data_IF_891494626208
#
_entry.id   IF_891494626208
#
_cell.length_a   1.000
_cell.length_b   1.000
_cell.length_c   1.000
_cell.angle_alpha   90.00
_cell.angle_beta   90.00
_cell.angle_gamma   90.00
#
_symmetry.space_group_name_H-M   'P 1'
#
loop_
_entity.id
_entity.type
_entity.pdbx_description
1 polymer ?
#
# COMPACT_ATOMS: atom_id res chain seq x y z
N UNK A 1 11.66 18.98 -27.34
CA UNK A 1 11.93 17.43 -27.02
C UNK A 1 13.00 17.61 -25.87
N UNK A 2 12.60 16.87 -24.31
CA UNK A 2 13.67 17.01 -23.85
C UNK A 2 13.68 15.27 -23.28
N UNK A 3 15.17 15.20 -23.85
CA UNK A 3 15.64 13.29 -23.33
C UNK A 3 15.45 13.38 -22.10
N UNK A 4 13.96 12.90 -21.35
CA UNK A 4 14.53 11.93 -20.06
C UNK A 4 15.18 10.88 -20.33
N UNK A 5 15.74 11.28 -19.51
CA UNK A 5 17.04 10.16 -18.77
C UNK A 5 16.73 9.34 -17.93
N UNK A 6 15.93 7.80 -18.36
CA UNK A 6 15.64 7.20 -17.15
C UNK A 6 17.06 6.41 -16.59
N UNK A 7 16.82 6.26 -15.28
CA UNK A 7 18.49 5.28 -15.08
C UNK A 7 18.11 4.14 -15.97
N UNK A 8 19.34 4.12 -16.97
CA UNK A 8 19.08 2.64 -17.82
C UNK A 8 19.90 1.75 -16.81
N UNK A 9 20.32 1.61 -15.50
CA UNK A 9 21.03 0.34 -14.62
C UNK A 9 20.24 0.18 -14.16
N UNK A 10 19.32 -0.85 -13.48
CA UNK A 10 18.52 -1.69 -12.98
C UNK A 10 18.89 -3.05 -13.48
N UNK A 11 20.24 -3.10 -12.75
CA UNK A 11 20.39 -4.67 -12.63
C UNK A 11 19.58 -5.05 -11.90
N UNK A 12 19.50 -6.41 -12.20
CA UNK A 12 18.04 -7.04 -10.95
C UNK A 12 19.08 -7.82 -10.16
N UNK A 13 18.69 -6.70 -9.18
CA UNK A 13 19.10 -7.06 -7.64
C UNK A 13 17.87 -7.53 -7.41
N UNK A 14 18.14 -9.18 -6.34
CA UNK A 14 17.23 -9.97 -5.94
C UNK A 14 17.07 -9.07 -4.53
N UNK A 15 15.84 -9.27 -4.35
CA UNK A 15 15.09 -8.17 -3.01
C UNK A 15 16.34 -9.00 -1.69
N UNK A 16 17.05 -8.32 -1.23
CA UNK A 16 18.14 -9.09 -0.06
C UNK A 16 16.44 -9.39 1.16
N UNK A 17 16.80 -10.56 1.65
CA UNK A 17 15.85 -10.83 2.76
C UNK A 17 16.27 -10.27 3.99
N UNK A 18 15.61 -9.85 4.81
CA UNK A 18 16.00 -9.19 6.62
C UNK A 18 15.62 -10.46 7.31
N UNK A 19 16.49 -10.98 7.86
CA UNK A 19 16.13 -12.74 8.63
C UNK A 19 16.26 -11.57 9.68
N UNK A 20 16.98 -11.05 10.25
CA UNK A 20 16.47 -10.25 11.67
C UNK A 20 15.00 -9.60 11.65
N UNK A 21 14.63 -8.60 10.57
CA UNK A 21 13.23 -7.90 10.74
C UNK A 21 12.63 -8.83 10.07
N UNK A 22 12.25 -9.93 9.89
CA UNK A 22 11.49 -10.89 9.94
C UNK A 22 11.09 -11.45 10.89
N UNK A 23 12.48 -11.60 11.94
CA UNK A 23 12.13 -13.11 12.99
C UNK A 23 11.47 -11.95 13.97
N UNK A 24 11.85 -10.40 14.27
CA UNK A 24 11.10 -9.96 15.02
C UNK A 24 9.96 -9.60 14.90
N UNK A 25 9.14 -9.69 13.29
CA UNK A 25 7.66 -9.29 13.14
C UNK A 25 7.51 -10.58 13.27
N UNK A 26 7.38 -11.77 13.79
CA UNK A 26 6.92 -13.12 13.72
C UNK A 26 6.98 -13.07 15.52
N UNK A 27 7.78 -12.76 16.36
CA UNK A 27 7.62 -12.69 17.64
C UNK A 27 6.68 -11.95 18.09
N UNK A 28 6.90 -10.82 17.37
CA UNK A 28 5.28 -9.59 17.89
C UNK A 28 4.13 -10.51 17.41
N UNK A 29 4.24 -11.13 16.47
CA UNK A 29 2.69 -11.84 15.59
C UNK A 29 2.11 -12.28 16.80
N UNK A 30 3.29 -13.41 17.24
CA UNK A 30 2.82 -14.48 18.00
C UNK A 30 2.15 -14.09 19.23
N UNK A 31 2.69 -13.20 19.85
CA UNK A 31 2.11 -12.19 20.90
C UNK A 31 0.68 -12.29 20.78
N UNK A 32 -0.30 -12.13 19.30
CA UNK A 32 -1.32 -11.53 19.41
C UNK A 32 -2.45 -13.09 18.85
N UNK A 33 -1.08 -14.23 18.85
CA UNK A 33 -2.10 -15.51 18.66
C UNK A 33 -2.43 -15.95 16.93
N UNK A 34 -1.82 -15.05 15.79
CA UNK A 34 -1.94 -15.30 14.82
C UNK A 34 -0.91 -16.89 14.72
N UNK A 35 -1.36 -17.15 13.30
CA UNK A 35 -1.44 -18.63 12.90
C UNK A 35 0.04 -18.34 12.03
N UNK A 36 0.81 -18.62 12.21
CA UNK A 36 2.53 -19.00 11.64
C UNK A 36 2.63 -20.07 11.03
N UNK A 37 1.84 -21.43 11.02
CA UNK A 37 2.34 -22.28 10.56
C UNK A 37 2.43 -22.38 9.11
N UNK A 38 3.25 -22.65 8.50
CA UNK A 38 3.00 -22.77 6.69
C UNK A 38 2.37 -23.45 5.94
N UNK A 39 1.85 -24.51 7.03
CA UNK A 39 1.24 -25.54 5.82
C UNK A 39 -0.29 -25.55 5.73
N UNK A 40 -0.81 -24.07 6.26
CA UNK A 40 -2.23 -24.22 6.51
C UNK A 40 -2.83 -22.82 5.68
N UNK A 41 -3.55 -22.97 4.63
CA UNK A 41 -4.24 -21.77 3.86
C UNK A 41 -4.71 -20.69 4.97
N UNK A 42 -4.28 -20.33 6.26
CA UNK A 42 -4.69 -19.50 6.71
C UNK A 42 -3.74 -18.92 7.83
N UNK A 43 -2.32 -19.04 7.06
CA UNK A 43 -1.11 -19.13 7.88
C UNK A 43 -0.56 -17.46 7.78
N UNK A 44 -0.12 -16.71 8.36
CA UNK A 44 -0.04 -15.36 8.62
C UNK A 44 1.86 -15.04 8.06
N UNK A 45 2.16 -16.20 8.00
CA UNK A 45 3.53 -16.44 7.59
C UNK A 45 4.24 -14.98 6.28
N UNK A 46 3.62 -15.89 5.17
CA UNK A 46 4.01 -15.41 4.14
C UNK A 46 3.23 -13.60 4.04
N UNK A 47 2.43 -13.30 4.84
CA UNK A 47 1.77 -11.63 4.83
C UNK A 47 2.98 -11.23 5.24
N UNK A 48 3.75 -11.53 6.62
CA UNK A 48 4.79 -11.43 7.04
C UNK A 48 6.19 -10.91 6.32
N UNK A 49 6.35 -12.65 5.85
CA UNK A 49 7.18 -12.07 4.98
C UNK A 49 7.58 -11.10 3.68
N UNK A 50 6.01 -10.65 3.39
CA UNK A 50 5.62 -10.01 2.17
C UNK A 50 6.33 -8.33 2.41
N UNK A 51 5.54 -7.93 3.97
CA UNK A 51 5.52 -6.92 4.91
C UNK A 51 7.21 -6.49 5.26
N UNK A 52 8.00 -7.11 5.17
CA UNK A 52 9.65 -7.41 5.04
C UNK A 52 10.08 -7.24 4.23
N UNK A 53 10.03 -8.16 2.92
CA UNK A 53 10.43 -7.29 1.74
C UNK A 53 10.57 -6.21 1.52
N UNK A 54 9.18 -5.77 1.76
CA UNK A 54 8.49 -4.23 1.34
C UNK A 54 9.32 -3.09 2.10
N UNK A 55 9.27 -3.42 3.32
CA UNK A 55 9.76 -2.85 4.42
C UNK A 55 11.60 -3.29 3.84
N UNK A 56 12.19 -3.63 4.11
CA UNK A 56 13.50 -4.08 3.18
C UNK A 56 14.32 -3.22 2.03
N UNK A 57 13.00 -3.15 1.20
CA UNK A 57 12.87 -1.97 -0.26
C UNK A 57 12.87 -0.72 -0.10
N UNK A 58 11.17 -0.17 0.30
CA UNK A 58 10.92 0.94 0.16
C UNK A 58 11.24 1.72 1.69
N UNK A 59 10.96 1.14 2.88
CA UNK A 59 11.77 2.07 3.66
C UNK A 59 13.10 1.62 4.49
N UNK A 60 13.90 1.33 3.89
CA UNK A 60 15.12 0.75 4.37
C UNK A 60 15.74 1.78 4.99
N UNK A 61 15.91 3.31 4.77
CA UNK A 61 16.05 4.21 5.25
C UNK A 61 15.30 4.46 7.08
N UNK A 62 14.46 4.25 7.42
CA UNK A 62 13.96 3.52 8.43
C UNK A 62 15.13 3.06 9.35
N UNK A 63 15.77 4.14 10.61
CA UNK A 63 16.79 3.36 11.42
C UNK A 63 15.82 2.58 12.92
N UNK A 64 14.84 3.11 12.98
CA UNK A 64 13.97 2.70 14.24
C UNK A 64 13.50 1.41 13.85
N UNK A 65 14.34 0.11 14.83
CA UNK A 65 13.33 -1.07 14.43
C UNK A 65 12.02 -1.30 15.01
N UNK A 66 11.35 -0.75 15.97
CA UNK A 66 10.13 -0.92 16.45
C UNK A 66 9.38 -0.24 15.08
N UNK A 67 9.78 1.32 14.72
CA UNK A 67 8.91 1.22 13.92
C UNK A 67 8.92 0.50 12.31
N UNK A 68 10.19 -0.13 12.23
CA UNK A 68 10.17 -0.53 11.16
C UNK A 68 9.31 -2.33 11.33
N UNK A 69 9.22 -3.01 12.33
CA UNK A 69 8.19 -3.86 13.02
C UNK A 69 7.05 -3.13 12.51
N UNK A 70 6.51 -2.27 13.14
CA UNK A 70 5.22 -1.58 13.15
C UNK A 70 4.89 -1.77 11.42
N UNK A 71 5.71 -1.56 10.66
CA UNK A 71 5.57 -1.25 8.97
C UNK A 71 5.56 -2.34 8.34
N UNK A 72 6.11 -3.26 8.58
CA UNK A 72 6.13 -5.06 8.87
C UNK A 72 4.61 -5.44 9.06
N UNK A 73 4.17 -5.10 10.04
CA UNK A 73 2.99 -5.78 10.37
C UNK A 73 1.62 -5.14 9.87
N UNK A 74 1.77 -3.85 9.53
CA UNK A 74 1.25 -3.05 9.00
C UNK A 74 0.43 -3.25 7.41
N UNK A 75 1.89 -3.92 6.78
CA UNK A 75 2.06 -4.10 5.15
C UNK A 75 1.10 -5.42 5.44
N UNK A 76 1.82 -6.53 6.35
CA UNK A 76 1.44 -7.77 6.51
C UNK A 76 -0.21 -7.77 6.78
N UNK A 77 -1.15 -7.26 7.43
CA UNK A 77 -2.11 -6.74 7.90
C UNK A 77 -3.43 -6.40 7.12
N UNK A 78 -2.45 -5.68 6.26
CA UNK A 78 -3.06 -4.91 4.92
C UNK A 78 -3.00 -6.24 3.56
N UNK A 79 -2.29 -6.77 3.66
CA UNK A 79 -2.38 -7.76 2.30
C UNK A 79 -3.25 -8.96 2.76
N UNK A 80 -2.88 -9.53 3.97
CA UNK A 80 -3.74 -10.33 4.39
C UNK A 80 -5.24 -10.40 4.27
N UNK A 81 -5.76 -8.98 5.12
CA UNK A 81 -7.16 -8.29 4.57
C UNK A 81 -7.69 -8.64 3.07
N UNK A 82 -7.10 -7.97 2.45
CA UNK A 82 -6.74 -7.74 0.94
C UNK A 82 -7.52 -8.90 0.28
N UNK A 83 -6.55 -10.09 0.54
CA UNK A 83 -6.28 -11.61 -0.26
C UNK A 83 -7.26 -12.03 0.65
N UNK A 84 -7.33 -12.55 1.72
CA UNK A 84 -8.37 -13.66 2.35
C UNK A 84 -9.42 -13.06 3.15
N UNK A 85 -9.70 -11.78 3.78
CA UNK A 85 -10.48 -11.67 4.49
C UNK A 85 -11.55 -10.98 3.71
N UNK A 86 -11.87 -10.26 2.32
CA UNK A 86 -12.49 -9.68 1.86
C UNK A 86 -12.86 -10.82 0.89
N UNK A 87 -12.29 -12.00 0.25
CA UNK A 87 -12.44 -13.24 -0.77
C UNK A 87 -13.52 -14.20 0.56
N UNK A 88 -12.86 -14.68 1.50
CA UNK A 88 -13.46 -15.71 2.63
C UNK A 88 -14.43 -15.24 3.30
N UNK A 89 -14.65 -13.95 3.56
CA UNK A 89 -16.01 -13.00 4.50
C UNK A 89 -17.14 -12.58 3.64
N UNK A 90 -16.80 -12.87 2.15
CA UNK A 90 -17.90 -12.26 1.02
C UNK A 90 -19.19 -12.64 1.51
N UNK A 91 -19.75 -13.52 2.55
CA UNK A 91 -20.75 -14.28 2.96
C UNK A 91 -21.76 -13.26 4.06
N UNK A 92 -20.53 -12.46 4.38
CA UNK A 92 -21.43 -11.45 6.01
C UNK A 92 -20.66 -10.14 5.71
N UNK A 93 -21.82 -9.43 5.89
CA UNK A 93 -21.94 -7.93 5.57
C UNK A 93 -21.17 -7.73 6.67
N UNK A 94 -20.95 -8.22 8.06
CA UNK A 94 -20.54 -8.20 9.29
C UNK A 94 -18.74 -7.91 9.84
N UNK A 95 -18.54 -8.94 9.26
CA UNK A 95 -17.09 -8.43 9.74
C UNK A 95 -16.14 -7.37 9.77
N UNK A 96 -16.36 -6.84 8.00
CA UNK A 96 -16.00 -5.25 8.04
C UNK A 96 -16.50 -4.49 9.10
N UNK A 97 -17.51 -4.09 9.40
CA UNK A 97 -18.76 -3.41 10.00
C UNK A 97 -18.08 -4.24 11.91
N UNK A 98 -17.74 -5.64 12.10
CA UNK A 98 -17.35 -5.90 13.28
C UNK A 98 -16.09 -5.45 13.47
N UNK A 99 -15.11 -5.66 12.37
CA UNK A 99 -13.76 -4.87 12.81
C UNK A 99 -13.38 -3.49 13.06
N UNK A 100 -14.34 -2.63 12.53
CA UNK A 100 -14.59 -1.39 12.06
C UNK A 100 -15.39 -1.00 13.51
N UNK A 101 -16.32 -1.92 14.35
CA UNK A 101 -16.84 -1.41 15.46
C UNK A 101 -15.60 -1.57 16.83
N UNK A 102 -14.35 -2.73 16.49
CA UNK A 102 -13.65 -2.54 17.46
C UNK A 102 -12.45 -1.59 17.19
N UNK A 103 -12.20 -1.53 15.76
CA UNK A 103 -11.07 -0.08 15.74
C UNK A 103 -11.52 1.25 16.70
N UNK A 104 -12.71 1.76 16.55
CA UNK A 104 -12.78 2.49 16.99
C UNK A 104 -13.71 1.92 18.66
N UNK A 105 -13.32 1.42 19.16
CA UNK A 105 -13.55 1.03 20.92
C UNK A 105 -15.16 0.60 20.77
N UNK A 106 -15.76 0.31 19.76
CA UNK A 106 -17.14 0.17 20.37
C UNK A 106 -17.58 -1.33 20.49
N UNK A 107 -16.81 -2.32 20.19
CA UNK A 107 -16.67 -3.56 20.92
C UNK A 107 -15.21 -4.14 20.77
N UNK A 108 -14.54 -5.38 21.80
CA UNK A 108 -14.02 -5.77 21.70
C UNK A 108 -13.31 -7.01 20.37
N UNK A 109 -11.89 -6.64 20.72
CA UNK A 109 -11.66 -8.24 19.51
C UNK A 109 -12.09 -9.52 19.14
N UNK A 110 -13.22 -9.87 18.30
CA UNK A 110 -13.47 -11.13 18.08
C UNK A 110 -12.19 -12.10 18.15
N UNK A 111 -11.51 -12.17 17.14
CA UNK A 111 -9.79 -12.64 16.74
C UNK A 111 -8.66 -11.68 16.88
N UNK A 112 -7.59 -12.89 16.70
CA UNK A 112 -6.40 -12.44 16.63
C UNK A 112 -6.09 -11.08 15.70
N UNK A 113 -6.72 -11.40 14.21
CA UNK A 113 -6.79 -10.70 13.22
C UNK A 113 -7.10 -9.10 13.62
N UNK A 114 -8.30 -9.08 14.45
CA UNK A 114 -8.43 -7.58 15.24
C UNK A 114 -7.86 -7.32 16.08
N UNK A 115 -7.26 -8.27 16.80
CA UNK A 115 -6.49 -8.00 18.07
C UNK A 115 -4.94 -7.36 17.35
N UNK A 116 -4.65 -7.86 16.36
CA UNK A 116 -3.86 -7.10 16.31
C UNK A 116 -3.71 -5.71 15.06
N UNK A 117 -5.24 -5.74 14.26
CA UNK A 117 -5.68 -4.21 14.24
C UNK A 117 -5.69 -3.06 14.79
N UNK A 118 -6.39 -3.17 16.03
CA UNK A 118 -6.55 -2.81 17.09
C UNK A 118 -5.10 -2.29 18.02
N UNK A 119 -4.09 -3.28 18.25
CA UNK A 119 -2.67 -2.93 18.50
C UNK A 119 -2.13 -1.84 17.30
N UNK A 120 -2.31 -2.30 15.97
CA UNK A 120 -1.49 -1.02 14.96
C UNK A 120 -2.42 0.08 15.04
N UNK A 121 -3.19 0.58 15.22
CA UNK A 121 -3.95 1.43 15.79
C UNK A 121 -3.56 2.58 17.39
N UNK A 122 -3.11 1.77 18.32
CA UNK A 122 -2.76 1.98 19.49
C UNK A 122 -1.23 2.53 19.70
N UNK A 123 -0.43 1.54 18.92
CA UNK A 123 0.86 1.83 18.22
C UNK A 123 1.51 2.84 17.61
N UNK A 124 0.73 3.35 16.50
CA UNK A 124 0.83 4.36 15.34
C UNK A 124 1.65 5.99 16.37
N UNK A 125 1.19 6.46 17.46
CA UNK A 125 1.45 7.51 17.92
C UNK A 125 2.91 7.39 18.31
N UNK A 126 3.37 6.10 18.73
CA UNK A 126 4.76 5.47 19.17
C UNK A 126 5.99 5.57 18.09
N UNK A 127 5.37 5.52 17.04
CA UNK A 127 6.54 5.52 16.40
C UNK A 127 5.59 6.80 15.77
N UNK A 128 5.29 7.45 15.15
CA UNK A 128 4.16 8.55 14.28
C UNK A 128 4.09 9.75 15.94
N UNK A 129 4.98 10.19 16.22
CA UNK A 129 4.45 11.25 17.80
C UNK A 129 4.04 12.44 17.10
N UNK A 130 3.70 12.73 15.89
CA UNK A 130 3.20 13.57 15.43
C UNK A 130 1.28 13.49 15.18
N UNK A 131 0.91 14.35 15.90
CA UNK A 131 -0.74 13.82 15.97
C UNK A 131 -1.65 13.98 14.47
N UNK A 132 -1.36 14.92 13.96
CA UNK A 132 -1.50 14.98 12.21
C UNK A 132 -1.17 13.66 11.87
N UNK A 133 0.16 13.26 11.54
CA UNK A 133 0.48 11.97 10.90
C UNK A 133 0.04 10.34 11.74
N UNK A 134 -0.17 10.42 13.38
CA UNK A 134 -0.83 9.36 13.51
C UNK A 134 -2.51 9.53 13.24
N UNK A 135 -2.86 10.26 13.06
CA UNK A 135 -4.27 11.06 12.86
C UNK A 135 -4.38 9.96 11.28
N UNK A 136 -4.05 10.32 10.19
CA UNK A 136 -3.49 9.86 8.89
C UNK A 136 -3.50 8.33 8.54
N UNK A 137 -2.27 7.69 9.63
CA UNK A 137 -2.80 6.12 9.74
C UNK A 137 -3.78 5.83 9.99
N UNK A 138 -4.38 6.16 11.28
CA UNK A 138 -5.63 5.51 12.02
C UNK A 138 -6.79 5.98 11.34
N UNK A 139 -6.91 7.29 10.25
CA UNK A 139 -8.19 7.52 9.52
C UNK A 139 -7.90 6.82 8.07
N UNK A 140 -6.74 6.74 7.47
CA UNK A 140 -6.79 5.82 6.65
C UNK A 140 -6.91 4.43 7.07
N UNK A 141 -6.80 4.12 8.12
CA UNK A 141 -7.22 2.36 8.53
C UNK A 141 -8.37 2.30 8.74
N UNK A 142 -8.76 3.15 8.93
CA UNK A 142 -10.86 3.14 8.80
C UNK A 142 -11.07 3.81 7.71
N UNK A 143 -10.61 4.09 6.73
CA UNK A 143 -11.57 4.57 5.24
C UNK A 143 -10.91 2.83 4.42
N UNK A 144 -9.77 1.92 5.02
CA UNK A 144 -9.76 0.95 4.21
C UNK A 144 -10.72 -0.22 4.22
N UNK A 145 -10.67 -0.15 5.85
CA UNK A 145 -12.14 -1.44 6.38
C UNK A 145 -13.41 -0.77 5.35
N UNK A 146 -13.58 0.33 5.66
CA UNK A 146 -14.48 1.42 5.04
C UNK A 146 -15.03 0.57 3.28
N UNK A 147 -13.41 1.18 2.78
CA UNK A 147 -13.79 0.53 1.51
C UNK A 147 -13.80 -0.74 0.76
N UNK A 148 -13.05 -1.61 2.31
CA UNK A 148 -13.47 -3.13 1.68
C UNK A 148 -14.94 -3.90 2.07
N UNK A 149 -15.99 -2.59 3.01
CA UNK A 149 -17.58 -3.01 3.05
C UNK A 149 -17.82 -2.54 1.44
N UNK A 150 -17.69 -1.29 1.00
CA UNK A 150 -18.13 -0.79 0.15
C UNK A 150 -17.74 -1.82 -1.18
N UNK A 151 -16.85 -2.19 -1.31
CA UNK A 151 -16.17 -3.17 -2.57
C UNK A 151 -17.08 -4.22 -2.57
N UNK A 152 -16.96 -5.00 -1.42
CA UNK A 152 -18.47 -6.03 -1.31
C UNK A 152 -20.12 -5.76 -1.92
N UNK A 153 -20.46 -4.98 -1.43
CA UNK A 153 -21.87 -4.45 -1.34
C UNK A 153 -21.84 -3.99 -3.08
N UNK A 154 -20.79 -3.49 -3.79
CA UNK A 154 -21.51 -2.68 -4.94
C UNK A 154 -20.63 -4.21 -5.96
N UNK A 155 -20.57 -5.07 -5.78
CA UNK A 155 -20.23 -6.00 -6.46
C UNK A 155 -21.72 -6.41 -7.09
N UNK A 156 -20.85 -6.42 -9.06
CA UNK A 156 -22.03 -6.44 -9.83
C UNK A 156 -22.77 -5.15 -9.89
N UNK A 157 -22.60 -3.80 -9.76
CA UNK A 157 -23.19 -2.77 -9.53
C UNK A 157 -22.63 -2.19 -10.89
N UNK A 158 -23.73 -2.14 -12.37
CA UNK A 158 -23.32 -1.25 -13.33
C UNK A 158 -22.99 0.45 -13.42
N UNK A 159 -21.06 0.61 -13.73
CA UNK A 159 -20.87 1.77 -13.11
C UNK A 159 -21.19 2.69 -14.59
N UNK A 160 -21.82 3.85 -14.72
CA UNK A 160 -22.70 4.77 -15.13
C UNK A 160 -20.94 5.52 -15.82
N UNK A 161 -20.95 5.66 -17.05
CA UNK A 161 -19.83 6.48 -17.57
C UNK A 161 -19.76 7.95 -17.02
N UNK A 162 -20.81 8.84 -16.74
CA UNK A 162 -20.69 9.95 -15.80
C UNK A 162 -19.64 9.29 -14.24
N UNK A 163 -19.65 8.41 -13.84
CA UNK A 163 -19.38 8.08 -12.27
C UNK A 163 -17.78 8.11 -12.29
N UNK A 164 -17.06 8.98 -13.28
CA UNK A 164 -15.32 8.76 -13.29
C UNK A 164 -14.62 8.89 -11.94
N UNK A 165 -15.39 9.78 -11.26
CA UNK A 165 -14.56 10.42 -9.95
C UNK A 165 -15.19 9.44 -8.98
N UNK A 166 -15.81 8.50 -9.22
CA UNK A 166 -16.44 7.35 -8.25
C UNK A 166 -15.02 6.36 -7.74
N UNK A 167 -14.48 6.45 -9.25
CA UNK A 167 -13.55 5.29 -9.34
C UNK A 167 -11.96 6.37 -9.01
N UNK A 168 -11.94 7.27 -9.02
CA UNK A 168 -10.91 7.96 -7.79
C UNK A 168 -10.87 8.16 -6.78
N UNK A 169 -12.26 8.05 -6.22
CA UNK A 169 -12.65 8.09 -4.81
C UNK A 169 -12.41 6.72 -4.14
N UNK A 170 -12.72 5.39 -4.82
CA UNK A 170 -12.85 4.27 -4.36
C UNK A 170 -11.16 4.03 -4.17
N UNK A 171 -10.67 4.40 -4.95
CA UNK A 171 -9.51 3.87 -5.12
C UNK A 171 -8.34 4.85 -3.77
N UNK A 172 -9.00 6.27 -4.00
CA UNK A 172 -8.10 6.36 -2.68
C UNK A 172 -8.65 6.43 -1.25
N UNK A 173 -9.54 5.75 -1.29
CA UNK A 173 -9.92 5.13 0.62
C UNK A 173 -9.44 3.92 0.44
N UNK A 174 -9.61 2.89 -0.51
CA UNK A 174 -9.03 1.86 -0.67
C UNK A 174 -7.22 1.38 -0.60
N UNK A 175 -6.75 2.43 -0.63
CA UNK A 175 -4.99 1.99 -1.29
C UNK A 175 -4.20 2.39 -0.14
N UNK A 176 -4.25 2.66 0.67
CA UNK A 176 -3.96 3.48 2.07
C UNK A 176 -2.75 4.10 1.87
N UNK A 177 -2.87 4.87 0.62
CA UNK A 177 -1.58 5.64 0.06
C UNK A 177 -1.02 6.50 0.86
N UNK A 178 -2.65 7.23 1.69
CA UNK A 178 -1.76 8.24 2.44
C UNK A 178 -1.38 7.91 3.86
N UNK A 179 -1.22 6.51 3.83
CA UNK A 179 -0.95 6.21 5.54
C UNK A 179 0.67 5.59 5.08
N UNK A 180 0.73 4.96 3.94
CA UNK A 180 2.00 4.72 3.18
C UNK A 180 2.85 5.46 2.87
N UNK A 181 2.67 7.07 2.65
CA UNK A 181 2.82 8.19 2.21
C UNK A 181 3.39 8.35 3.95
N UNK A 182 3.03 8.24 4.81
CA UNK A 182 3.57 9.15 5.92
C UNK A 182 4.31 8.44 6.39
N UNK A 183 4.59 6.59 6.47
CA UNK A 183 5.44 5.96 6.96
C UNK A 183 6.63 6.64 6.27
N UNK A 184 6.80 7.13 4.75
CA UNK A 184 8.26 7.03 4.53
C UNK A 184 8.98 8.35 5.28
N UNK A 185 7.82 8.89 6.17
CA UNK A 185 8.82 9.72 7.20
C UNK A 185 9.62 9.85 8.98
N UNK A 186 10.98 9.79 8.56
CA UNK A 186 11.12 9.29 10.23
C UNK A 186 10.56 10.14 11.14
N UNK A 187 10.45 9.46 12.14
CA UNK A 187 10.11 10.51 13.51
C UNK A 187 10.75 12.25 13.66
N UNK A 188 11.70 12.20 12.98
CA UNK A 188 12.72 13.35 13.35
C UNK A 188 12.12 14.47 12.76
N UNK A 189 11.81 14.09 11.22
CA UNK A 189 11.24 14.63 10.03
C UNK A 189 9.81 15.61 10.46
N UNK A 190 9.50 17.10 10.82
CA UNK A 190 8.48 17.51 11.04
C UNK A 190 7.69 17.76 10.38
N UNK A 191 6.60 17.41 10.79
CA UNK A 191 5.01 17.18 9.09
C UNK A 191 4.92 18.28 8.29
N UNK A 192 5.38 19.65 8.79
CA UNK A 192 5.49 20.72 8.06
C UNK A 192 6.39 20.78 6.68
N UNK A 193 7.33 19.70 7.20
CA UNK A 193 8.05 19.06 6.00
C UNK A 193 7.55 18.67 4.67
N UNK A 194 6.33 17.90 5.03
CA UNK A 194 6.22 17.13 4.07
C UNK A 194 4.81 16.72 3.77
N UNK A 195 4.08 17.83 4.94
CA UNK A 195 2.32 17.17 4.79
C UNK A 195 1.49 17.90 3.34
N UNK A 196 2.56 18.66 2.36
CA UNK A 196 1.93 19.48 1.54
C UNK A 196 2.63 17.90 0.16
N UNK A 197 3.05 17.37 0.46
CA UNK A 197 3.60 16.43 -0.24
C UNK A 197 2.80 14.86 -0.72
N UNK A 198 1.90 14.78 0.53
CA UNK A 198 0.74 13.74 1.09
C UNK A 198 0.21 13.45 -0.77
N UNK A 199 -0.65 14.40 -0.69
CA UNK A 199 -1.54 14.66 -2.48
C UNK A 199 -1.14 13.95 -2.99
N UNK A 200 -0.13 14.56 -3.79
CA UNK A 200 0.78 13.97 -4.73
C UNK A 200 1.19 12.63 -4.65
N UNK A 201 1.91 12.44 -2.93
CA UNK A 201 2.54 10.91 -2.79
C UNK A 201 1.62 10.16 -2.93
N UNK A 202 -0.28 10.08 -2.82
CA UNK A 202 -1.22 9.10 -3.00
C UNK A 202 -1.27 9.08 -4.46
N UNK A 203 -1.07 9.68 -5.37
CA UNK A 203 -1.16 9.96 -6.83
C UNK A 203 -0.32 9.14 -7.15
N UNK A 204 1.07 8.97 -6.77
CA UNK A 204 2.55 8.39 -6.95
C UNK A 204 2.28 6.86 -6.94
N UNK A 205 1.85 6.50 -5.64
CA UNK A 205 1.76 5.39 -5.16
C UNK A 205 0.18 4.55 -5.69
N UNK A 206 -0.42 5.49 -6.16
CA UNK A 206 -1.82 4.74 -6.39
C UNK A 206 -1.67 4.47 -8.67
N UNK A 207 -1.29 5.54 -9.26
CA UNK A 207 -1.36 5.38 -10.69
C UNK A 207 0.04 4.48 -10.61
N UNK A 208 1.17 4.06 -9.80
CA UNK A 208 2.58 3.38 -10.27
C UNK A 208 2.04 2.23 -10.18
N UNK A 209 1.08 1.83 -8.84
CA UNK A 209 0.67 0.52 -8.75
C UNK A 209 -0.09 0.23 -9.84
N UNK A 210 -1.68 0.90 -10.34
CA UNK A 210 -1.83 0.84 -11.49
C UNK A 210 -1.26 0.36 -12.36
N UNK A 211 -0.34 1.06 -12.98
CA UNK A 211 0.60 0.38 -13.78
C UNK A 211 1.07 -1.03 -13.69
N UNK A 212 1.93 -1.24 -13.06
CA UNK A 212 2.83 -2.30 -12.69
C UNK A 212 2.14 -3.29 -12.05
N UNK A 213 0.49 -3.28 -11.58
CA UNK A 213 -0.09 -4.47 -11.21
C UNK A 213 -1.00 -4.58 -12.78
N UNK A 214 -1.13 -4.04 -13.82
CA UNK A 214 -2.08 -4.02 -14.79
C UNK A 214 -1.95 -5.01 -15.38
N UNK A 215 -0.88 -5.69 -15.34
CA UNK A 215 -0.48 -6.92 -16.19
C UNK A 215 -1.15 -8.35 -15.56
N UNK A 216 -1.33 -8.59 -14.04
CA UNK A 216 -1.29 -9.93 -13.41
C UNK A 216 -2.83 -9.33 -13.44
N UNK A 217 -3.45 -8.50 -13.33
CA UNK A 217 -4.76 -7.88 -13.15
C UNK A 217 -5.73 -8.56 -14.23
N UNK A 218 -4.95 -8.24 -15.33
CA UNK A 218 -5.47 -8.49 -16.66
C UNK A 218 -5.54 -10.19 -16.84
N UNK A 219 -4.18 -10.60 -16.65
CA UNK A 219 -4.76 -12.49 -16.33
C UNK A 219 -5.06 -12.78 -15.80
N UNK A 220 -5.50 -12.61 -14.13
CA UNK A 220 -5.79 -13.08 -13.49
C UNK A 220 -8.08 -12.24 -13.71
N UNK A 221 -7.74 -11.93 -15.02
CA UNK A 221 -9.44 -11.55 -15.20
C UNK A 221 -10.27 -10.57 -14.36
N UNK A 222 -9.60 -9.78 -13.47
CA UNK A 222 -10.00 -8.54 -13.22
C UNK A 222 -10.71 -7.97 -13.61
N UNK A 223 -12.07 -7.45 -13.94
CA UNK A 223 -12.77 -6.54 -15.13
C UNK A 223 -13.05 -5.46 -14.02
N UNK A 224 -12.88 -4.95 -12.76
CA UNK A 224 -13.45 -3.84 -11.72
C UNK A 224 -12.10 -2.98 -11.87
N UNK A 225 -10.84 -3.50 -12.37
CA UNK A 225 -9.60 -2.53 -11.95
C UNK A 225 -9.99 -1.07 -12.57
N UNK A 226 -9.25 -0.39 -11.66
CA UNK A 226 -9.09 1.34 -11.99
C UNK A 226 -8.77 1.23 -13.32
N UNK A 227 -8.02 0.91 -14.60
CA UNK A 227 -7.62 1.00 -15.39
C UNK A 227 -9.11 1.08 -16.30
N UNK A 228 -9.26 -0.55 -15.82
CA UNK A 228 -10.95 -0.88 -17.01
C UNK A 228 -11.49 0.38 -16.83
N UNK A 229 -11.96 0.37 -15.74
CA UNK A 229 -13.12 1.64 -15.10
C UNK A 229 -13.19 2.58 -15.76
N UNK A 230 -11.86 3.39 -16.18
CA UNK A 230 -11.49 4.65 -16.11
C UNK A 230 -11.38 4.58 -17.83
N UNK A 231 -10.80 3.50 -18.70
CA UNK A 231 -11.11 3.21 -19.94
C UNK A 231 -12.69 3.35 -20.03
N UNK A 232 -14.11 2.55 -19.37
CA UNK A 232 -15.31 2.79 -19.58
C UNK A 232 -15.60 4.25 -19.73
N UNK A 233 -15.27 5.01 -18.43
CA UNK A 233 -16.16 6.10 -18.17
C UNK A 233 -15.22 7.21 -19.54
N UNK A 234 -14.15 6.87 -19.65
CA UNK A 234 -13.60 8.17 -20.72
C UNK A 234 -13.72 7.72 -22.42
N UNK A 235 -14.19 6.76 -22.64
CA UNK A 235 -14.64 5.55 -23.73
C UNK A 235 -12.99 5.70 -24.59
N UNK A 236 -12.25 5.49 -23.79
CA UNK A 236 -10.95 5.11 -24.45
C UNK A 236 -10.09 3.75 -24.24
N UNK A 237 -9.40 3.43 -24.76
CA UNK A 237 -8.46 2.36 -24.73
C UNK A 237 -7.83 2.00 -23.06
N UNK A 238 -7.75 1.01 -22.51
CA UNK A 238 -6.53 0.65 -21.65
C UNK A 238 -5.35 1.55 -21.30
N UNK A 239 -4.71 1.72 -22.84
CA UNK A 239 -3.41 1.62 -22.84
C UNK A 239 -3.57 3.34 -22.75
N UNK A 240 -4.51 3.97 -23.12
CA UNK A 240 -4.30 5.37 -23.75
C UNK A 240 -5.02 5.71 -21.49
N UNK A 241 -5.28 5.23 -21.14
CA UNK A 241 -5.10 5.42 -19.80
C UNK A 241 -4.02 4.88 -19.20
N UNK A 242 -3.65 3.40 -19.28
CA UNK A 242 -1.92 3.64 -18.80
C UNK A 242 -1.00 4.84 -19.44
N UNK A 243 -0.94 5.19 -19.92
CA UNK A 243 -0.46 6.09 -20.65
C UNK A 243 -0.57 7.40 -19.80
N UNK A 244 -2.01 7.73 -19.39
CA UNK A 244 -2.22 8.95 -18.58
C UNK A 244 -1.55 8.81 -17.63
N UNK A 245 -1.72 7.61 -16.65
CA UNK A 245 -1.42 7.14 -15.08
C UNK A 245 0.15 7.71 -14.96
N UNK A 246 1.13 6.61 -16.04
CA UNK A 246 2.34 7.09 -16.53
C UNK A 246 2.81 8.85 -16.08
N UNK A 247 2.46 9.34 -16.85
CA UNK A 247 2.42 10.74 -17.01
C UNK A 247 1.85 11.33 -15.28
N UNK A 248 0.89 10.58 -14.75
CA UNK A 248 0.65 11.90 -13.93
C UNK A 248 1.40 11.36 -12.81
N UNK A 249 2.12 9.97 -12.49
CA UNK A 249 3.43 9.68 -11.39
C UNK A 249 4.25 10.26 -11.69
N UNK A 250 4.54 10.21 -13.03
CA UNK A 250 5.94 11.07 -13.48
C UNK A 250 5.80 12.75 -12.83
N UNK A 251 5.09 13.33 -12.78
CA UNK A 251 4.19 14.72 -12.61
C UNK A 251 4.10 14.81 -11.42
N UNK A 252 3.51 13.75 -10.56
CA UNK A 252 3.38 13.80 -9.31
C UNK A 252 5.01 13.24 -8.55
N UNK A 253 5.80 12.58 -8.89
CA UNK A 253 7.14 12.62 -8.38
C UNK A 253 8.13 13.75 -8.73
N UNK A 254 8.19 14.47 -9.62
CA UNK A 254 8.63 15.85 -9.78
C UNK A 254 8.03 16.89 -8.62
N UNK A 255 6.36 16.68 -8.49
CA UNK A 255 5.73 18.19 -7.67
C UNK A 255 6.22 17.45 -6.23
N UNK A 256 6.09 16.32 -5.84
CA UNK A 256 6.70 15.72 -4.16
C UNK A 256 8.34 16.23 -4.26
N UNK A 257 9.24 15.76 -5.42
CA UNK A 257 10.37 16.43 -4.99
C UNK A 257 10.79 17.55 -4.86
N UNK A 258 10.25 18.48 -5.48
CA UNK A 258 10.26 19.94 -5.42
C UNK A 258 9.89 20.77 -4.02
N UNK A 259 8.36 20.32 -3.57
CA UNK A 259 8.00 20.51 -2.33
C UNK A 259 8.81 19.84 -0.93
N UNK A 260 9.79 18.90 -1.30
CA UNK A 260 10.63 17.97 -0.42
C UNK A 260 11.74 19.03 -0.47
N UNK A 261 12.18 19.70 -1.21
CA UNK A 261 13.85 20.21 -1.64
C UNK A 261 14.22 20.74 -0.59
N UNK A 262 13.31 21.86 0.29
CA UNK A 262 13.93 22.73 1.54
C UNK A 262 13.93 21.72 2.61
N UNK A 263 14.00 20.39 2.55
CA UNK A 263 14.41 19.64 3.91
C UNK A 263 14.86 18.00 3.12
N UNK A 264 16.38 17.90 2.77
CA UNK A 264 16.92 17.28 2.32
C UNK A 264 16.80 15.94 3.60
N UNK A 265 16.42 15.70 4.37
CA UNK A 265 16.03 14.51 5.17
C UNK A 265 14.79 13.96 4.42
N UNK A 266 13.56 14.63 4.47
CA UNK A 266 12.33 14.81 4.09
C UNK A 266 12.45 13.96 2.19
N UNK A 267 13.37 14.85 1.62
CA UNK A 267 13.64 14.56 -0.04
C UNK A 267 14.54 13.08 0.00
N UNK A 268 15.46 13.09 0.79
CA UNK A 268 16.23 11.55 0.92
C UNK A 268 15.22 10.59 1.10
N UNK A 269 14.60 10.73 2.08
CA UNK A 269 13.40 9.72 2.80
C UNK A 269 12.64 9.12 1.29
N UNK A 270 12.24 10.25 0.46
CA UNK A 270 11.46 10.31 -0.35
C UNK A 270 11.96 9.56 -1.89
N UNK A 271 13.02 9.97 -1.91
CA UNK A 271 13.63 9.26 -3.22
C UNK A 271 14.10 7.90 -3.01
N UNK A 272 14.90 7.56 -1.39
CA UNK A 272 14.84 5.93 -0.92
C UNK A 272 13.52 5.31 -1.19
N UNK A 273 12.37 5.53 -0.72
CA UNK A 273 11.32 5.42 -1.00
C UNK A 273 10.81 4.71 -2.31
N UNK A 274 10.62 5.93 -3.35
CA UNK A 274 10.51 5.86 -4.79
C UNK A 274 11.21 4.67 -5.73
N UNK A 275 12.43 4.82 -5.44
CA UNK A 275 13.02 3.74 -6.13
C UNK A 275 13.16 2.26 -5.28
N UNK A 276 12.90 2.29 -4.05
CA UNK A 276 12.33 1.50 -3.62
C UNK A 276 11.14 0.62 -3.79
N UNK A 277 10.44 1.58 -4.06
CA UNK A 277 8.90 1.07 -4.58
C UNK A 277 8.29 0.67 -6.04
N UNK A 278 9.10 1.10 -6.93
CA UNK A 278 9.96 0.62 -7.70
C UNK A 278 10.28 -0.31 -8.36
N UNK A 279 11.32 -0.55 -7.58
CA UNK A 279 12.09 -1.86 -7.67
C UNK A 279 11.50 -3.55 -6.95
N UNK A 280 10.33 -2.99 -5.91
CA UNK A 280 9.78 -3.82 -4.86
C UNK A 280 8.69 -4.67 -6.24
N UNK A 281 7.73 -3.99 -6.76
CA UNK A 281 6.96 -4.13 -8.26
C UNK A 281 7.64 -5.16 -8.79
N UNK A 282 9.27 -4.52 -9.53
CA UNK A 282 10.11 -5.02 -10.75
C UNK A 282 10.47 -6.18 -10.02
N UNK A 283 10.44 -6.53 -8.94
CA UNK A 283 11.01 -7.89 -7.96
C UNK A 283 10.03 -9.12 -7.82
N UNK A 284 8.93 -8.65 -7.17
CA UNK A 284 8.25 -9.39 -6.47
C UNK A 284 7.71 -10.34 -7.68
N UNK A 285 7.49 -11.41 -7.04
CA UNK A 285 6.83 -12.42 -8.42
C UNK A 285 5.68 -12.15 -8.45
N UNK A 286 4.28 -11.24 -7.46
CA UNK A 286 3.03 -11.17 -6.87
C UNK A 286 2.66 -10.58 -8.88
N UNK A 287 3.31 -9.13 -8.95
CA UNK A 287 3.64 -8.68 -10.30
C UNK A 287 4.01 -9.16 -11.07
N UNK A 288 4.13 -10.37 -11.57
CA UNK A 288 4.28 -11.04 -13.05
C UNK A 288 5.39 -9.90 -14.07
N UNK A 289 6.02 -9.04 -13.47
CA UNK A 289 6.76 -8.52 -14.78
C UNK A 289 7.65 -8.86 -15.45
N UNK A 290 8.59 -9.66 -14.77
CA UNK A 290 9.46 -10.48 -15.20
C UNK A 290 8.90 -11.13 -17.02
N UNK A 291 7.38 -11.62 -16.88
CA UNK A 291 6.96 -12.47 -18.16
C UNK A 291 6.95 -11.42 -18.94
N UNK A 292 6.86 -10.00 -18.98
CA UNK A 292 6.66 -9.16 -20.15
C UNK A 292 8.20 -8.90 -20.10
N UNK A 293 9.66 -9.02 -19.82
CA UNK A 293 10.76 -8.65 -20.08
C UNK A 293 11.64 -7.25 -19.79
N UNK A 294 10.32 -6.40 -19.08
CA UNK A 294 10.93 -4.77 -18.72
C UNK A 294 11.61 -4.73 -18.03
N UNK A 295 12.19 -5.45 -17.10
CA UNK A 295 12.98 -5.54 -16.01
C UNK A 295 14.37 -6.84 -16.60
N UNK A 296 13.80 -7.72 -17.29
CA UNK A 296 14.96 -8.38 -17.96
C UNK A 296 16.32 -8.43 -18.58
N UNK A 297 17.12 -7.93 -18.02
CA UNK A 297 18.92 -7.90 -17.96
C UNK A 297 19.86 -7.86 -16.73
#
# INVERSE_FOLDING_TARGET
>A
MASTNLPTNTTQRAIPFDAELFSLACEEVARHALILDTETSKSFMPYIKHGTDTVTTCYNHIQDINCRIYVVLYIACFFYFDDKFIPEYSTSDNVAQDLFACMIGKSSPADPLQQLFCYLMTEAPKCYPNHPASNIVITGTLNFVTAASLDYRTQGMKMPASAKRYTTFTRNISGIADVMGVFIFPASVPVTAYIAAIPDLMVFMLSANDVLSFYKEEVAGEELNRVSLLALCDNSTKIDVLRRLVDSTVEAHNNISDILKPNDEALDAYLSFSDGYIWAHAGLSRYRLKELGIFAK
#
